data_IF_558182756887
#
_entry.id   IF_558182756887
#
_cell.length_a   1.000
_cell.length_b   1.000
_cell.length_c   1.000
_cell.angle_alpha   90.00
_cell.angle_beta   90.00
_cell.angle_gamma   90.00
#
_symmetry.space_group_name_H-M   'P 1'
#
loop_
_entity.id
_entity.type
_entity.pdbx_description
1 polymer ?
#
# COMPACT_ATOMS: atom_id res chain seq x y z
N UNK A 1 0.00 6.75 17.24
CA UNK A 1 -0.36 6.79 15.13
C UNK A 1 0.81 5.80 15.04
N UNK A 2 0.04 4.36 14.38
CA UNK A 2 0.82 3.37 13.99
C UNK A 2 1.44 3.08 12.71
N UNK A 3 1.85 4.62 12.34
CA UNK A 3 2.58 4.77 10.93
C UNK A 3 2.62 6.25 10.71
N UNK A 4 3.45 6.38 10.26
CA UNK A 4 4.06 8.23 9.83
C UNK A 4 3.67 8.11 7.94
N UNK A 5 3.47 9.13 7.78
CA UNK A 5 2.96 9.90 6.37
C UNK A 5 4.24 10.45 6.22
N UNK A 6 4.50 9.96 5.26
CA UNK A 6 5.74 11.15 4.12
C UNK A 6 5.29 11.96 2.98
N UNK A 7 5.00 12.95 2.13
CA UNK A 7 4.67 13.19 1.37
C UNK A 7 6.13 13.57 0.45
N UNK A 8 6.28 13.25 -0.98
CA UNK A 8 7.09 12.99 -1.98
C UNK A 8 6.59 13.87 -3.17
N UNK A 9 7.54 14.50 -3.88
CA UNK A 9 7.37 15.67 -5.23
C UNK A 9 6.06 14.92 -5.85
N UNK A 10 6.16 13.63 -6.25
CA UNK A 10 5.71 12.66 -6.51
C UNK A 10 4.79 11.46 -6.52
N UNK A 11 4.38 11.58 -5.16
CA UNK A 11 4.12 9.60 -4.28
C UNK A 11 3.96 10.49 -2.96
N UNK A 12 3.53 9.32 -1.97
CA UNK A 12 3.39 9.12 -0.52
C UNK A 12 4.41 7.89 -0.21
N UNK A 13 4.97 8.37 1.11
CA UNK A 13 5.38 7.04 1.50
C UNK A 13 4.62 6.89 3.06
N UNK A 14 4.67 6.04 3.46
CA UNK A 14 4.13 5.74 4.75
C UNK A 14 4.44 4.09 5.55
N UNK A 15 5.39 4.66 6.61
CA UNK A 15 6.04 3.73 7.58
C UNK A 15 4.78 3.50 8.56
N UNK A 16 4.66 1.95 8.32
CA UNK A 16 4.04 1.18 9.31
C UNK A 16 4.86 0.67 10.32
N UNK A 17 4.50 0.41 12.10
CA UNK A 17 5.58 -0.11 12.91
C UNK A 17 3.89 -0.63 13.69
N UNK A 18 5.03 -1.43 14.79
CA UNK A 18 4.06 -2.25 15.32
C UNK A 18 2.79 -3.21 15.19
N UNK A 19 1.53 -3.11 16.30
CA UNK A 19 0.48 -4.04 15.57
C UNK A 19 -0.41 -2.96 14.23
N UNK A 20 -0.76 -3.76 13.63
CA UNK A 20 -1.12 -3.13 12.47
C UNK A 20 -2.57 -3.35 12.37
N UNK A 21 -3.95 -2.74 12.02
CA UNK A 21 -5.24 -3.64 11.97
C UNK A 21 -5.35 -3.07 10.42
N UNK A 22 -6.43 -3.85 9.95
CA UNK A 22 -6.78 -3.15 8.46
C UNK A 22 -7.48 -2.11 8.88
N UNK A 23 -8.76 -1.32 9.72
CA UNK A 23 -8.87 -0.24 10.07
C UNK A 23 -7.97 1.09 9.46
N UNK A 24 -6.64 0.63 10.61
CA UNK A 24 -5.24 1.62 10.25
C UNK A 24 -5.12 1.39 8.64
N UNK A 25 -5.00 0.67 8.07
CA UNK A 25 -4.53 0.61 6.75
C UNK A 25 -5.65 1.46 5.75
N UNK A 26 -6.85 1.56 6.53
CA UNK A 26 -8.44 2.09 5.19
C UNK A 26 -7.97 3.52 5.92
N UNK A 27 -7.67 3.97 7.02
CA UNK A 27 -7.41 5.55 7.18
C UNK A 27 -6.55 6.03 6.99
N UNK A 28 -5.24 5.35 6.91
CA UNK A 28 -4.16 6.02 5.62
C UNK A 28 -4.85 6.22 4.04
N UNK A 29 -5.51 5.30 4.03
CA UNK A 29 -6.11 5.72 2.37
C UNK A 29 -6.68 6.41 2.27
N UNK A 30 -8.33 6.68 2.97
CA UNK A 30 -9.04 7.59 3.09
C UNK A 30 -8.00 9.31 3.31
N UNK A 31 -7.39 9.15 4.42
CA UNK A 31 -6.34 10.59 4.32
C UNK A 31 -5.51 10.46 2.72
N UNK A 32 -5.07 9.67 2.07
CA UNK A 32 -4.33 9.84 0.77
C UNK A 32 -5.84 10.36 -0.18
N UNK A 33 -6.65 9.79 -0.39
CA UNK A 33 -7.88 9.98 -1.39
C UNK A 33 -8.43 11.10 -1.36
N UNK A 34 -8.13 11.65 -0.11
CA UNK A 34 -8.64 12.84 0.62
C UNK A 34 -8.12 14.23 0.32
N UNK A 35 -6.71 14.17 0.38
CA UNK A 35 -5.66 14.87 0.01
C UNK A 35 -5.55 15.10 -1.74
N UNK A 36 -5.48 16.63 -1.85
CA UNK A 36 -5.40 17.08 -3.39
C UNK A 36 -4.06 16.46 -4.23
N UNK A 37 -3.04 16.50 -3.17
CA UNK A 37 -2.05 15.93 -3.95
C UNK A 37 -2.39 14.15 -4.69
N UNK A 38 -2.97 13.44 -4.09
CA UNK A 38 -3.17 12.34 -4.60
C UNK A 38 -4.27 12.41 -6.55
N UNK A 39 -3.87 13.34 -6.89
CA UNK A 39 -4.69 13.82 -8.37
C UNK A 39 -3.58 13.67 -9.19
N UNK A 40 -2.56 13.91 -8.57
CA UNK A 40 -1.02 14.04 -9.23
C UNK A 40 -0.01 12.89 -8.53
N UNK A 41 -0.65 12.22 -7.88
CA UNK A 41 0.69 11.43 -7.54
C UNK A 41 0.88 10.07 -8.36
N UNK A 42 1.65 9.56 -8.32
CA UNK A 42 2.26 8.44 -9.53
C UNK A 42 2.90 7.36 -8.75
N UNK A 43 2.63 7.57 -6.96
CA UNK A 43 3.35 5.89 -6.42
C UNK A 43 2.76 6.33 -5.01
N UNK A 44 2.69 5.04 -4.58
CA UNK A 44 2.96 4.96 -3.09
C UNK A 44 3.92 4.03 -2.61
N UNK A 45 4.14 4.37 -1.48
CA UNK A 45 5.47 3.23 -1.03
C UNK A 45 4.93 2.95 0.63
N UNK A 46 5.13 1.96 1.08
CA UNK A 46 4.08 1.27 1.99
C UNK A 46 5.50 0.85 2.88
N UNK A 47 6.36 1.18 3.49
CA UNK A 47 7.00 -0.14 4.73
C UNK A 47 6.55 -0.57 5.25
N UNK A 48 6.58 -1.50 5.82
CA UNK A 48 5.76 -2.55 6.67
C UNK A 48 7.51 -3.59 7.35
N UNK A 49 8.57 -2.78 7.22
CA UNK A 49 9.85 -3.56 7.44
C UNK A 49 9.54 -3.46 9.40
N UNK A 50 8.66 -2.67 10.29
CA UNK A 50 8.64 -1.90 11.10
C UNK A 50 7.36 -2.85 11.91
N UNK A 51 6.61 -3.57 11.28
CA UNK A 51 5.53 -3.78 11.43
C UNK A 51 5.83 -5.37 12.23
N UNK A 52 5.31 -5.47 13.47
CA UNK A 52 5.17 -6.58 14.43
C UNK A 52 3.96 -7.52 14.12
N UNK A 53 2.77 -7.21 13.83
CA UNK A 53 1.88 -8.08 13.45
C UNK A 53 0.92 -7.64 12.48
N UNK A 54 0.01 -8.17 11.63
CA UNK A 54 -0.88 -7.79 11.11
C UNK A 54 -1.84 -8.30 11.11
N UNK A 55 -2.93 -7.89 11.81
CA UNK A 55 -4.68 -8.20 12.35
C UNK A 55 -5.73 -8.31 11.23
N UNK A 56 -5.35 -9.02 9.92
CA UNK A 56 -6.34 -9.40 8.83
C UNK A 56 -6.81 -10.34 8.67
N UNK A 57 -7.70 -10.52 8.23
CA UNK A 57 -8.41 -11.71 7.97
C UNK A 57 -8.22 -11.94 6.33
N UNK A 58 -8.75 -13.04 6.26
CA UNK A 58 -8.91 -13.16 4.47
C UNK A 58 -9.97 -12.00 4.00
N UNK A 59 -10.83 -12.12 4.41
CA UNK A 59 -12.12 -10.90 3.99
C UNK A 59 -11.96 -9.36 4.36
N UNK A 60 -10.61 -8.86 5.68
CA UNK A 60 -10.33 -8.04 5.49
C UNK A 60 -9.75 -7.85 4.15
N UNK A 61 -8.64 -8.20 3.97
CA UNK A 61 -7.54 -8.57 2.46
C UNK A 61 -8.36 -7.94 1.47
N UNK A 62 -10.11 -8.81 1.44
CA UNK A 62 -10.19 -8.57 -0.13
C UNK A 62 -11.54 -7.50 0.04
N UNK A 63 -11.86 -6.80 1.11
CA UNK A 63 -12.25 -5.57 1.03
C UNK A 63 -11.78 -4.90 1.18
N UNK A 64 -10.22 -4.44 1.58
CA UNK A 64 -9.22 -3.30 1.15
C UNK A 64 -8.97 -3.54 -0.42
N UNK A 65 -8.62 -4.74 -0.74
CA UNK A 65 -8.66 -4.92 -2.19
C UNK A 65 -9.92 -4.37 -2.94
N UNK A 66 -10.81 -4.60 -2.92
CA UNK A 66 -12.09 -3.83 -3.36
C UNK A 66 -11.90 -2.59 -3.38
N UNK A 67 -11.77 -1.58 -2.32
CA UNK A 67 -11.95 -0.30 -2.03
C UNK A 67 -10.61 0.13 -3.06
N UNK A 68 -9.45 -0.45 -2.95
CA UNK A 68 -8.72 0.04 -3.93
C UNK A 68 -9.26 0.26 -5.57
N UNK A 69 -10.15 -0.72 -5.70
CA UNK A 69 -10.23 -1.09 -7.40
C UNK A 69 -11.20 -0.15 -7.90
N UNK A 70 -11.83 0.45 -6.60
CA UNK A 70 -12.89 1.84 -6.91
C UNK A 70 -12.02 3.03 -6.43
N UNK A 71 -11.18 3.19 -5.93
CA UNK A 71 -9.83 4.37 -6.10
C UNK A 71 -9.57 4.10 -7.28
N UNK A 72 -8.78 3.50 -8.39
CA UNK A 72 -8.06 3.27 -9.15
C UNK A 72 -8.68 3.21 -10.53
N UNK A 73 -10.27 3.44 -10.24
CA UNK A 73 -11.00 4.22 -11.53
C UNK A 73 -10.85 5.78 -11.22
N UNK A 74 -10.39 5.95 -10.27
CA UNK A 74 -10.45 7.83 -10.27
C UNK A 74 -8.43 8.01 -10.63
N UNK A 75 -7.89 7.11 -10.00
CA UNK A 75 -6.53 7.78 -9.52
C UNK A 75 -6.04 6.26 -10.28
N UNK A 76 -5.55 6.84 -11.51
CA UNK A 76 -5.17 5.31 -12.51
C UNK A 76 -3.68 5.32 -12.66
N UNK A 77 -3.24 4.29 -13.08
CA UNK A 77 -1.65 4.01 -13.24
C UNK A 77 -0.80 3.99 -12.09
N UNK A 78 -1.15 4.21 -11.07
CA UNK A 78 -0.26 4.31 -9.65
C UNK A 78 0.95 2.88 -9.03
N UNK A 79 1.91 2.93 -8.87
CA UNK A 79 2.43 2.19 -8.84
C UNK A 79 2.55 2.40 -7.36
N UNK A 80 2.49 0.76 -6.89
CA UNK A 80 2.10 0.71 -5.16
C UNK A 80 3.45 -0.65 -4.80
N UNK A 81 4.52 -0.01 -3.88
CA UNK A 81 5.41 -0.75 -3.83
C UNK A 81 5.13 -0.84 -2.18
N UNK A 82 5.77 -2.64 -1.97
CA UNK A 82 5.54 -2.68 -0.31
C UNK A 82 6.65 -3.29 -0.08
N UNK A 83 7.27 -2.52 0.88
CA UNK A 83 8.80 -3.44 1.61
C UNK A 83 8.38 -3.80 2.98
N UNK A 84 8.76 -5.41 2.91
CA UNK A 84 8.67 -6.26 4.45
C UNK A 84 9.86 -7.29 4.09
N UNK A 85 10.52 -7.48 4.82
CA UNK A 85 11.29 -8.80 5.15
C UNK A 85 10.27 -9.81 6.37
N UNK A 86 9.54 -9.53 7.19
CA UNK A 86 8.91 -11.03 7.82
C UNK A 86 8.02 -11.66 6.59
N UNK A 87 8.40 -12.80 6.79
CA UNK A 87 7.32 -14.15 6.16
C UNK A 87 6.46 -14.22 6.26
N UNK A 88 5.32 -13.79 7.40
CA UNK A 88 4.14 -13.93 7.39
C UNK A 88 3.31 -12.11 6.63
N UNK A 89 4.13 -11.49 6.91
CA UNK A 89 3.76 -9.82 6.50
C UNK A 89 3.24 -10.32 5.08
N UNK A 90 5.11 -10.65 4.51
CA UNK A 90 5.06 -10.64 3.08
C UNK A 90 3.85 -11.70 2.18
N UNK A 91 3.84 -12.61 3.12
CA UNK A 91 2.53 -13.29 2.41
C UNK A 91 1.25 -13.06 2.06
N UNK A 92 0.97 -12.25 3.50
CA UNK A 92 -0.61 -11.53 3.24
C UNK A 92 -0.46 -10.44 2.30
N UNK A 93 0.72 -9.73 2.14
CA UNK A 93 0.99 -8.20 0.97
C UNK A 93 1.12 -8.87 -0.37
N UNK A 94 1.09 -10.60 -0.40
CA UNK A 94 1.29 -11.04 -1.66
C UNK A 94 0.09 -11.45 -2.24
N UNK A 95 -1.01 -12.28 -1.07
CA UNK A 95 -2.14 -12.30 -1.03
C UNK A 95 -2.76 -11.31 -1.51
N UNK A 96 -2.68 -10.10 -0.75
CA UNK A 96 -3.21 -8.62 -1.35
C UNK A 96 -2.56 -8.32 -3.11
N UNK A 97 -2.24 -7.88 -3.25
CA UNK A 97 -1.41 -8.32 -4.47
C UNK A 97 -1.93 -9.12 -6.01
N UNK A 98 -2.30 -10.51 -5.15
CA UNK A 98 -2.94 -11.46 -6.44
C UNK A 98 -4.25 -11.05 -6.11
N UNK A 99 -4.97 -10.74 -5.38
CA UNK A 99 -6.56 -10.65 -5.29
C UNK A 99 -6.92 -9.29 -6.32
N UNK A 100 -5.72 -8.27 -5.80
CA UNK A 100 -6.12 -6.73 -6.92
C UNK A 100 -5.87 -7.40 -8.12
N UNK A 101 -4.78 -8.27 -8.38
CA UNK A 101 -4.78 -8.54 -9.76
C UNK A 101 -6.11 -8.90 -10.56
N UNK A 102 -6.22 -10.18 -9.82
CA UNK A 102 -7.26 -10.72 -10.27
C UNK A 102 -8.82 -9.73 -10.74
N UNK A 103 -8.81 -8.85 -9.75
CA UNK A 103 -9.93 -7.60 -10.21
C UNK A 103 -9.95 -6.42 -10.61
N UNK A 104 -8.49 -7.15 -11.49
CA UNK A 104 -8.32 -6.03 -12.90
C UNK A 104 -7.93 -4.66 -12.51
N UNK A 105 -6.98 -4.41 -11.09
CA UNK A 105 -6.90 -3.04 -11.12
C UNK A 105 -5.48 -2.31 -11.75
N UNK A 106 -5.69 -1.20 -12.45
CA UNK A 106 -4.96 -0.41 -12.99
C UNK A 106 -3.78 -0.13 -12.21
N UNK A 107 -3.58 -0.49 -10.93
CA UNK A 107 -2.04 -0.50 -10.43
C UNK A 107 -1.35 -1.01 -10.48
N UNK A 108 0.28 -0.77 -10.80
CA UNK A 108 0.92 -2.00 -10.37
C UNK A 108 1.08 -1.88 -9.19
N UNK A 109 1.40 -3.25 -8.90
CA UNK A 109 1.50 -3.21 -7.37
C UNK A 109 2.85 -4.65 -6.93
N UNK A 110 3.90 -4.31 -6.29
CA UNK A 110 5.29 -5.10 -6.23
C UNK A 110 5.90 -5.00 -4.74
N UNK A 111 6.07 -6.06 -4.58
CA UNK A 111 6.82 -6.67 -3.09
C UNK A 111 8.46 -6.54 -2.99
N UNK A 112 8.81 -5.76 -2.18
CA UNK A 112 10.52 -5.50 -2.10
C UNK A 112 10.76 -6.00 -0.78
N UNK A 113 11.79 -6.09 -0.62
CA UNK A 113 12.50 -6.12 0.66
C UNK A 113 13.60 -4.94 1.33
N UNK A 114 13.73 -4.57 0.46
CA UNK A 114 14.69 -3.06 1.26
C UNK A 114 13.94 -2.09 0.53
N UNK A 115 14.08 -0.52 0.93
CA UNK A 115 13.54 0.51 0.73
C UNK A 115 14.40 1.01 -0.46
N UNK A 116 15.72 1.14 -1.11
CA UNK A 116 16.51 1.29 -2.20
C UNK A 116 15.65 0.89 -3.40
N UNK A 117 15.54 -0.94 -3.98
CA UNK A 117 14.69 -1.20 -4.84
C UNK A 117 13.19 -0.85 -4.79
N UNK A 118 12.56 -0.50 -4.05
CA UNK A 118 11.54 -0.18 -4.05
C UNK A 118 11.24 1.62 -4.63
N UNK A 119 11.91 2.44 -4.24
CA UNK A 119 12.33 3.97 -4.64
C UNK A 119 12.65 3.75 -5.88
N UNK A 120 13.49 3.13 -6.31
CA UNK A 120 13.59 3.15 -7.74
C UNK A 120 12.76 2.89 -8.22
N UNK A 121 11.88 1.53 -8.06
CA UNK A 121 11.20 1.23 -8.93
C UNK A 121 10.07 1.97 -9.29
N UNK A 122 9.35 2.56 -8.50
CA UNK A 122 8.20 3.74 -8.40
C UNK A 122 8.62 5.02 -9.17
N UNK A 123 10.22 5.36 -9.34
CA UNK A 123 10.31 6.42 -9.85
C UNK A 123 10.59 6.27 -11.02
N UNK A 124 10.91 5.32 -11.78
CA UNK A 124 11.45 4.49 -12.79
C UNK A 124 9.98 5.47 -14.05
#
# INVERSE_FOLDING_TARGET
MPYRTTWEKHGIMWEFYGDVTAQEIEDANDAFYSDERSDTAKYQIVDATKVSSVEWSERDIKVIAAYDIGAARVIKNLKVAYVAVDEEITGKLEKYIDISRKLNSSWQLKGFQNFSSAKAWVVS
#
